data_IF_338038452839
#
_entry.id   IF_338038452839
#
_cell.length_a   1.000
_cell.length_b   1.000
_cell.length_c   1.000
_cell.angle_alpha   90.00
_cell.angle_beta   90.00
_cell.angle_gamma   90.00
#
_symmetry.space_group_name_H-M   'P 1'
#
loop_
_entity.id
_entity.type
_entity.pdbx_description
1 polymer ?
#
# COMPACT_ATOMS: atom_id res chain seq x y z
N UNK A 1 5.15 -68.63 -4.53
CA UNK A 1 4.99 -67.11 -3.51
C UNK A 1 5.72 -66.81 -4.91
N UNK A 2 5.27 -65.79 -5.56
CA UNK A 2 6.06 -64.66 -6.55
C UNK A 2 5.56 -63.55 -6.62
N UNK A 3 6.89 -62.35 -6.34
CA UNK A 3 7.00 -61.12 -5.53
C UNK A 3 6.94 -60.60 -7.30
N UNK A 4 6.39 -59.45 -7.37
CA UNK A 4 6.36 -58.81 -8.79
C UNK A 4 7.64 -57.96 -9.08
N UNK A 5 7.75 -57.71 -10.29
CA UNK A 5 9.22 -57.48 -10.29
C UNK A 5 9.31 -55.56 -10.50
N UNK A 6 10.12 -55.57 -10.25
CA UNK A 6 10.71 -53.46 -9.92
C UNK A 6 9.60 -52.61 -11.51
N UNK A 7 9.97 -53.40 -12.58
CA UNK A 7 9.32 -52.56 -13.45
C UNK A 7 7.54 -52.81 -13.86
N UNK A 8 6.86 -53.58 -13.07
CA UNK A 8 5.68 -53.82 -12.41
C UNK A 8 5.44 -53.00 -12.11
N UNK A 9 6.11 -51.93 -10.52
CA UNK A 9 5.75 -51.13 -9.52
C UNK A 9 5.91 -49.34 -10.43
N UNK A 10 6.27 -49.35 -11.78
CA UNK A 10 7.09 -48.43 -12.62
C UNK A 10 5.76 -47.82 -13.29
N UNK A 11 4.73 -48.60 -13.61
CA UNK A 11 3.53 -48.56 -15.02
C UNK A 11 1.89 -48.39 -13.95
N UNK A 12 2.44 -48.27 -12.99
CA UNK A 12 0.62 -48.19 -12.20
C UNK A 12 0.14 -46.62 -12.05
N UNK A 13 -1.12 -46.44 -12.35
CA UNK A 13 -1.55 -44.66 -12.71
C UNK A 13 -1.51 -44.58 -10.80
N UNK A 14 -0.96 -45.16 -10.11
CA UNK A 14 -0.80 -44.05 -8.54
C UNK A 14 0.81 -44.17 -8.29
N UNK A 15 1.52 -44.99 -9.82
CA UNK A 15 3.07 -44.07 -9.09
C UNK A 15 3.60 -43.10 -9.07
N UNK A 16 5.01 -42.50 -8.70
CA UNK A 16 5.74 -41.52 -8.77
C UNK A 16 5.84 -41.27 -10.39
N UNK A 17 6.07 -42.30 -11.16
CA UNK A 17 5.99 -42.07 -12.75
C UNK A 17 4.36 -41.17 -13.32
N UNK A 18 3.11 -41.48 -13.09
CA UNK A 18 2.46 -41.64 -13.17
C UNK A 18 1.97 -39.94 -12.59
N UNK A 19 2.23 -39.43 -11.14
CA UNK A 19 2.24 -38.06 -10.51
C UNK A 19 3.14 -37.53 -11.28
N UNK A 20 4.73 -37.20 -11.67
CA UNK A 20 5.01 -36.68 -12.55
C UNK A 20 5.14 -36.48 -14.12
N UNK A 21 4.23 -37.71 -14.88
CA UNK A 21 3.24 -37.15 -15.85
C UNK A 21 1.77 -35.97 -15.71
N UNK A 22 1.63 -36.64 -15.07
CA UNK A 22 0.30 -35.59 -14.43
C UNK A 22 0.47 -34.32 -13.54
N UNK A 23 2.01 -34.21 -13.35
CA UNK A 23 2.45 -32.91 -13.18
C UNK A 23 2.65 -32.01 -13.84
N UNK A 24 3.57 -32.56 -14.99
CA UNK A 24 3.69 -32.45 -16.06
C UNK A 24 2.43 -32.10 -17.24
N UNK A 25 1.86 -32.33 -17.41
CA UNK A 25 0.46 -32.40 -17.97
C UNK A 25 -0.56 -31.17 -17.49
N UNK A 26 -0.09 -30.71 -16.19
CA UNK A 26 -0.98 -29.81 -15.09
C UNK A 26 0.10 -28.72 -15.74
N UNK A 27 1.60 -28.73 -15.42
CA UNK A 27 2.74 -27.26 -15.53
C UNK A 27 2.70 -27.24 -17.02
N UNK A 28 2.58 -27.61 -17.84
CA UNK A 28 2.95 -27.38 -19.42
C UNK A 28 1.85 -27.97 -20.53
N UNK A 29 0.76 -28.20 -20.15
CA UNK A 29 -0.29 -28.38 -20.65
C UNK A 29 -0.13 -30.00 -21.15
N UNK A 30 -0.97 -30.93 -22.40
CA UNK A 30 -0.82 -31.95 -23.23
C UNK A 30 0.13 -32.02 -24.24
N UNK A 31 0.98 -32.82 -24.47
CA UNK A 31 2.11 -32.62 -25.36
C UNK A 31 1.67 -33.43 -27.04
N UNK A 32 0.36 -34.32 -26.40
CA UNK A 32 -0.66 -34.55 -27.76
C UNK A 32 -1.37 -33.72 -28.57
N UNK A 33 -1.60 -32.26 -28.14
CA UNK A 33 -2.39 -31.34 -28.32
C UNK A 33 -2.00 -30.71 -29.33
N UNK A 34 -2.37 -30.27 -30.86
CA UNK A 34 -1.63 -29.53 -32.12
C UNK A 34 -1.43 -27.88 -30.90
N UNK A 35 -0.21 -27.42 -31.15
CA UNK A 35 0.07 -26.40 -30.54
C UNK A 35 0.59 -26.58 -29.01
N UNK A 36 1.75 -27.01 -28.99
CA UNK A 36 2.25 -27.92 -27.36
C UNK A 36 2.89 -26.41 -27.04
N UNK A 37 3.34 -26.77 -25.60
CA UNK A 37 4.13 -25.55 -24.42
C UNK A 37 5.54 -24.68 -25.15
N UNK A 38 5.06 -23.56 -25.41
CA UNK A 38 5.87 -22.61 -25.83
C UNK A 38 6.71 -22.10 -24.94
N UNK A 39 8.00 -22.37 -24.48
CA UNK A 39 8.85 -21.40 -23.65
C UNK A 39 7.93 -20.40 -22.74
N UNK A 40 7.06 -19.42 -23.59
CA UNK A 40 6.31 -18.09 -22.40
C UNK A 40 5.17 -18.89 -21.46
N UNK A 41 4.38 -20.29 -21.91
CA UNK A 41 3.41 -20.62 -21.72
C UNK A 41 3.61 -21.80 -20.16
N UNK A 42 5.34 -22.05 -20.75
CA UNK A 42 5.98 -22.87 -19.39
C UNK A 42 6.08 -21.63 -18.22
N UNK A 43 6.69 -20.56 -18.31
CA UNK A 43 6.95 -19.51 -17.47
C UNK A 43 6.29 -19.54 -16.93
N UNK A 44 4.68 -19.33 -17.32
CA UNK A 44 3.21 -18.62 -16.88
C UNK A 44 2.60 -19.24 -16.26
N UNK A 45 3.00 -20.57 -16.65
CA UNK A 45 1.96 -22.09 -15.66
C UNK A 45 3.65 -22.22 -14.79
N UNK A 46 4.44 -22.38 -14.59
CA UNK A 46 5.27 -21.91 -13.40
C UNK A 46 5.32 -21.04 -12.56
N UNK A 47 5.11 -19.65 -12.77
CA UNK A 47 4.56 -18.45 -12.00
C UNK A 47 2.82 -18.93 -11.74
N UNK A 48 1.92 -19.20 -12.27
CA UNK A 48 0.66 -19.14 -12.06
C UNK A 48 1.08 -20.66 -10.92
N UNK A 49 1.43 -21.66 -10.72
CA UNK A 49 1.89 -22.63 -9.97
C UNK A 49 2.34 -22.52 -8.94
N UNK A 50 3.29 -21.79 -8.70
CA UNK A 50 4.06 -20.68 -7.62
C UNK A 50 3.07 -20.03 -6.96
N UNK A 51 2.61 -19.04 -7.20
CA UNK A 51 1.22 -18.77 -7.01
C UNK A 51 0.27 -18.61 -6.14
N UNK A 52 -0.28 -20.53 -6.77
CA UNK A 52 -1.31 -21.31 -6.16
C UNK A 52 -0.59 -21.72 -4.71
N UNK A 53 0.20 -22.21 -5.02
CA UNK A 53 1.17 -22.98 -4.03
C UNK A 53 1.17 -21.90 -2.46
N UNK A 54 1.30 -20.58 -2.97
CA UNK A 54 1.29 -19.53 -1.99
C UNK A 54 0.23 -18.79 -1.46
N UNK A 55 -0.87 -19.11 -2.07
CA UNK A 55 -2.38 -18.97 -2.41
C UNK A 55 -3.32 -19.54 -1.01
N UNK A 56 -3.11 -21.04 -1.47
CA UNK A 56 -4.17 -22.16 -1.12
C UNK A 56 -3.71 -23.36 -1.24
N UNK A 57 -2.14 -23.44 -0.38
CA UNK A 57 -1.42 -25.03 -0.60
C UNK A 57 -2.07 -26.06 0.31
N UNK A 58 -3.53 -25.80 0.83
CA UNK A 58 -4.15 -27.26 1.27
C UNK A 58 -4.89 -27.58 -0.23
N UNK A 59 -5.79 -26.67 -0.85
CA UNK A 59 -6.73 -26.99 -1.52
C UNK A 59 -5.77 -27.53 -3.18
N UNK A 60 -4.98 -26.63 -3.29
CA UNK A 60 -3.76 -27.13 -4.70
C UNK A 60 -3.36 -28.54 -4.75
N UNK A 61 -2.57 -28.99 -3.78
CA UNK A 61 -2.54 -30.37 -3.01
C UNK A 61 -3.53 -31.65 -3.33
N UNK A 62 -4.07 -30.73 -2.37
CA UNK A 62 -5.24 -32.00 -1.73
C UNK A 62 -6.30 -32.04 -3.39
N UNK A 63 -6.62 -31.27 -4.02
CA UNK A 63 -7.22 -31.22 -5.21
C UNK A 63 -6.87 -31.19 -6.86
N UNK A 64 -7.52 -31.49 -7.53
CA UNK A 64 -7.12 -31.32 -8.60
C UNK A 64 -7.25 -30.18 -9.41
N UNK A 65 -6.74 -28.91 -9.08
CA UNK A 65 -7.83 -27.59 -9.66
C UNK A 65 -5.96 -26.58 -10.42
N UNK A 66 -6.31 -26.04 -11.04
CA UNK A 66 -6.02 -24.94 -11.39
C UNK A 66 -5.50 -23.92 -10.87
N UNK A 67 -4.29 -23.03 -10.83
CA UNK A 67 -3.87 -21.96 -9.88
C UNK A 67 -5.26 -21.07 -10.33
N UNK A 68 -5.83 -20.68 -11.19
CA UNK A 68 -6.62 -20.07 -11.79
C UNK A 68 -7.84 -20.39 -11.29
N UNK A 69 -8.32 -22.10 -10.97
CA UNK A 69 -9.41 -22.48 -10.40
C UNK A 69 -9.60 -22.38 -9.16
N UNK A 70 -8.59 -22.17 -8.54
CA UNK A 70 -8.23 -21.36 -6.85
C UNK A 70 -8.90 -20.09 -6.67
N UNK A 71 -8.72 -19.27 -7.86
CA UNK A 71 -9.21 -17.78 -7.39
C UNK A 71 -10.30 -17.38 -8.20
N UNK A 72 -10.93 -18.33 -9.20
CA UNK A 72 -11.72 -17.70 -10.52
C UNK A 72 -12.47 -19.05 -10.99
N UNK A 73 -12.66 -20.06 -9.82
CA UNK A 73 -12.97 -21.08 -10.09
C UNK A 73 -14.75 -21.03 -10.13
N UNK A 74 -15.74 -22.15 -10.33
CA UNK A 74 -17.05 -22.09 -10.65
C UNK A 74 -17.97 -21.28 -9.27
N UNK A 75 -17.31 -21.75 -8.19
CA UNK A 75 -17.96 -21.11 -7.41
C UNK A 75 -17.49 -19.48 -6.97
N UNK A 76 -16.84 -18.61 -7.80
CA UNK A 76 -17.01 -17.31 -8.06
C UNK A 76 -18.19 -16.91 -8.72
N UNK A 77 -18.80 -17.69 -9.53
CA UNK A 77 -19.98 -17.53 -10.87
C UNK A 77 -21.52 -17.29 -10.07
N UNK A 78 -22.00 -15.80 -10.75
CA UNK A 78 -23.26 -15.77 -9.97
C UNK A 78 -24.27 -16.39 -10.13
N UNK A 79 -24.42 -17.95 -10.29
CA UNK A 79 -25.02 -18.97 -10.28
C UNK A 79 -24.69 -19.55 -8.73
N UNK A 80 -23.75 -19.38 -8.17
CA UNK A 80 -23.70 -20.35 -7.43
C UNK A 80 -24.33 -19.64 -5.64
N UNK A 81 -25.60 -18.31 -6.33
CA UNK A 81 -26.06 -17.85 -4.91
C UNK A 81 -25.00 -16.95 -3.68
N UNK A 82 -23.40 -16.89 -4.02
CA UNK A 82 -22.67 -15.76 -3.46
C UNK A 82 -23.29 -14.53 -3.86
N UNK A 83 -22.49 -13.61 -2.68
CA UNK A 83 -22.18 -12.08 -2.87
C UNK A 83 -20.81 -11.45 -3.36
N UNK A 84 -20.33 -10.81 -4.45
CA UNK A 84 -19.33 -10.30 -4.86
C UNK A 84 -18.91 -9.99 -3.65
N UNK A 85 -17.45 -9.44 -3.86
CA UNK A 85 -16.10 -8.95 -2.52
C UNK A 85 -16.57 -7.47 -2.56
N UNK A 86 -16.26 -6.90 -2.37
CA UNK A 86 -16.57 -5.36 -2.27
C UNK A 86 -15.29 -4.76 -2.90
N UNK A 87 -13.97 -5.17 -3.04
CA UNK A 87 -12.72 -4.99 -3.47
C UNK A 87 -13.23 -5.10 -5.01
N UNK A 88 -14.23 -6.09 -5.77
CA UNK A 88 -14.49 -6.34 -6.99
C UNK A 88 -15.06 -5.08 -7.57
N UNK A 89 -16.29 -4.51 -7.18
CA UNK A 89 -17.39 -3.76 -7.47
C UNK A 89 -16.90 -2.16 -6.84
N UNK A 90 -15.86 -1.73 -6.00
CA UNK A 90 -15.69 -0.44 -5.28
C UNK A 90 -14.12 -0.05 -5.81
N UNK A 91 -13.91 0.08 -6.65
CA UNK A 91 -12.91 0.22 -7.24
C UNK A 91 -11.90 -0.08 -6.59
N UNK A 92 -11.68 -1.32 -5.89
CA UNK A 92 -10.16 -1.93 -5.96
C UNK A 92 -10.25 -2.24 -4.42
N UNK A 93 -11.17 -1.10 -3.59
CA UNK A 93 -11.27 -0.84 -1.93
C UNK A 93 -12.20 -2.16 -1.27
N UNK A 94 -10.92 -2.98 -0.29
CA UNK A 94 -11.67 -3.78 0.88
C UNK A 94 -12.94 -3.40 2.11
N UNK A 95 -13.89 -2.34 1.12
CA UNK A 95 -14.69 -1.52 2.73
C UNK A 95 -16.22 -1.20 2.09
N UNK A 96 -16.92 -1.50 2.74
CA UNK A 96 -18.13 -0.65 2.02
C UNK A 96 -18.46 0.64 1.02
N UNK A 97 -18.67 0.40 -0.15
CA UNK A 97 -19.08 1.44 -0.79
C UNK A 97 -20.17 2.41 -0.62
N UNK A 98 -20.11 3.34 -0.73
CA UNK A 98 -20.77 4.49 -0.23
C UNK A 98 -22.91 4.45 -0.68
N UNK A 99 -23.03 4.81 0.54
CA UNK A 99 -24.62 3.89 0.47
C UNK A 99 -24.56 2.92 0.99
N UNK A 100 -23.82 1.74 1.79
CA UNK A 100 -23.75 0.88 2.47
C UNK A 100 -23.29 1.04 3.60
N UNK A 101 -23.55 -0.19 4.24
CA UNK A 101 -22.77 -0.30 5.77
C UNK A 101 -22.79 -2.14 5.97
N UNK A 102 -22.15 -2.28 6.94
CA UNK A 102 -21.72 -3.61 7.81
C UNK A 102 -22.82 -3.56 8.31
N UNK A 103 -23.51 -5.00 7.97
CA UNK A 103 -25.03 -5.37 8.76
C UNK A 103 -24.78 -6.38 9.47
N UNK A 104 -24.01 -7.33 9.17
CA UNK A 104 -23.55 -8.89 9.25
C UNK A 104 -21.94 -9.45 9.18
N UNK A 105 -21.85 -10.68 9.84
CA UNK A 105 -20.34 -10.86 9.90
C UNK A 105 -20.55 -12.57 10.34
N UNK A 106 -20.01 -13.55 9.58
CA UNK A 106 -19.51 -14.36 10.28
C UNK A 106 -18.16 -14.78 10.02
N UNK A 107 -17.27 -16.16 10.86
CA UNK A 107 -16.12 -15.93 10.92
C UNK A 107 -15.70 -17.47 10.05
N UNK A 108 -14.43 -17.95 9.26
CA UNK A 108 -14.31 -19.14 8.87
C UNK A 108 -12.42 -19.42 9.38
N UNK A 109 -12.54 -20.67 9.76
CA UNK A 109 -11.60 -21.25 10.66
C UNK A 109 -10.76 -20.87 9.54
N UNK A 110 -8.75 -21.29 9.83
CA UNK A 110 -8.14 -22.29 8.54
C UNK A 110 -7.85 -21.62 6.97
N UNK A 111 -8.08 -20.09 7.45
CA UNK A 111 -7.93 -19.80 6.00
C UNK A 111 -6.86 -19.65 5.35
N UNK A 112 -5.96 -20.01 4.48
CA UNK A 112 -4.79 -19.88 3.92
C UNK A 112 -4.29 -18.14 3.51
N UNK A 113 -5.43 -17.32 3.27
CA UNK A 113 -5.41 -15.88 2.87
C UNK A 113 -5.41 -15.32 4.32
N UNK A 114 -5.34 -15.76 5.64
CA UNK A 114 -4.94 -15.30 6.73
C UNK A 114 -4.01 -15.84 7.07
N UNK A 115 -3.05 -16.54 6.23
CA UNK A 115 -2.11 -16.91 6.93
C UNK A 115 -2.38 -18.21 7.77
N UNK A 116 -3.84 -18.80 7.95
CA UNK A 116 -3.91 -20.15 8.44
C UNK A 116 -4.79 -19.93 10.03
N UNK A 117 -5.03 -18.60 9.81
CA UNK A 117 -6.18 -17.60 10.82
C UNK A 117 -7.38 -17.73 10.54
N UNK A 118 -7.97 -16.88 11.47
CA UNK A 118 -9.88 -17.01 10.83
C UNK A 118 -9.84 -15.73 9.75
N UNK A 119 -10.69 -16.08 8.90
CA UNK A 119 -11.12 -14.99 7.96
C UNK A 119 -12.58 -14.93 8.46
N UNK A 120 -12.61 -13.22 8.08
CA UNK A 120 -14.25 -12.55 8.88
C UNK A 120 -14.63 -12.16 7.41
N UNK A 121 -15.86 -12.98 6.85
CA UNK A 121 -16.41 -12.10 5.83
C UNK A 121 -17.64 -11.27 6.46
N UNK A 122 -17.81 -9.85 5.88
CA UNK A 122 -18.71 -8.81 6.86
C UNK A 122 -19.65 -8.61 5.26
N UNK A 123 -21.04 -8.78 5.57
CA UNK A 123 -22.18 -8.11 4.43
C UNK A 123 -22.56 -6.76 4.44
N UNK A 124 -21.96 -6.41 3.39
CA UNK A 124 -22.03 -4.55 2.96
C UNK A 124 -23.72 -4.35 2.45
N UNK A 125 -24.65 -4.07 3.17
CA UNK A 125 -26.09 -3.92 3.10
C UNK A 125 -25.94 -2.58 2.70
N UNK A 126 -27.09 -2.24 1.68
CA UNK A 126 -27.87 -0.95 1.05
C UNK A 126 -27.96 -0.41 2.28
N UNK A 127 -28.13 0.98 1.96
CA UNK A 127 -28.96 1.74 2.79
C UNK A 127 -30.29 1.62 1.82
N UNK A 128 -31.63 2.06 2.66
CA UNK A 128 -33.06 2.19 2.00
C UNK A 128 -32.86 3.58 1.85
N UNK A 129 -32.95 4.24 0.57
CA UNK A 129 -32.93 5.72 0.09
C UNK A 129 -34.03 6.29 -0.15
N UNK A 130 -35.49 5.86 -0.33
CA UNK A 130 -36.78 6.17 -0.66
C UNK A 130 -37.65 5.71 0.28
N UNK A 131 -37.57 4.14 1.65
CA UNK A 131 -38.29 3.83 1.65
C UNK A 131 -38.60 3.75 2.94
N UNK A 132 -39.18 3.33 4.25
CA UNK A 132 -39.00 2.72 5.37
C UNK A 132 -39.07 0.95 5.02
N UNK A 133 -39.09 0.28 6.21
CA UNK A 133 -38.79 -0.94 6.59
C UNK A 133 -39.81 -1.81 6.17
N UNK A 134 -40.04 -2.84 5.16
CA UNK A 134 -40.50 -3.78 4.83
C UNK A 134 -40.87 -4.96 6.02
N UNK A 135 -41.02 -6.04 5.73
CA UNK A 135 -41.03 -7.21 6.81
C UNK A 135 -39.46 -7.25 7.48
N UNK A 136 -39.46 -7.82 8.27
CA UNK A 136 -37.65 -9.02 8.52
C UNK A 136 -36.77 -7.49 8.73
N UNK A 137 -37.17 -5.93 8.74
CA UNK A 137 -36.22 -4.66 8.87
C UNK A 137 -35.69 -5.10 7.39
N UNK A 138 -36.38 -5.34 6.03
CA UNK A 138 -35.76 -4.92 4.61
C UNK A 138 -36.90 -4.01 3.82
N UNK A 139 -36.16 -2.85 3.28
CA UNK A 139 -36.65 -2.17 2.12
C UNK A 139 -36.66 -2.94 0.98
N UNK A 140 -37.80 -2.42 0.37
CA UNK A 140 -38.42 -2.87 -1.16
C UNK A 140 -37.14 -2.93 -1.94
N UNK A 141 -36.66 -3.53 -2.81
CA UNK A 141 -35.49 -3.62 -3.65
C UNK A 141 -35.49 -2.23 -4.57
N UNK A 142 -36.61 -1.72 -4.66
CA UNK A 142 -36.98 -0.45 -6.18
C UNK A 142 -36.61 0.98 -5.17
N UNK A 143 -36.01 0.48 -3.48
CA UNK A 143 -35.55 1.67 -2.70
C UNK A 143 -34.00 1.57 -2.30
N UNK A 144 -33.51 0.29 -2.60
CA UNK A 144 -31.68 0.09 -2.53
C UNK A 144 -31.12 1.11 -3.59
N UNK A 145 -29.94 1.65 -2.02
CA UNK A 145 -28.92 2.20 -3.43
C UNK A 145 -27.92 1.47 -3.86
N UNK A 146 -28.65 0.30 -4.51
CA UNK A 146 -27.94 -0.37 -5.58
C UNK A 146 -28.97 -1.50 -6.33
N UNK A 147 -29.16 -1.69 -7.37
CA UNK A 147 -29.50 -2.78 -8.29
C UNK A 147 -29.05 -4.31 -8.14
N UNK A 148 -29.69 -5.11 -8.17
CA UNK A 148 -29.53 -6.32 -8.50
C UNK A 148 -28.58 -6.60 -9.88
N UNK A 149 -27.12 -7.58 -9.67
CA UNK A 149 -26.37 -7.59 -11.00
C UNK A 149 -25.67 -8.48 -10.57
N UNK A 150 -24.15 -8.75 -11.54
CA UNK A 150 -23.45 -9.78 -11.19
C UNK A 150 -22.32 -8.87 -11.19
N UNK A 151 -20.46 -9.43 -10.33
CA UNK A 151 -19.53 -8.71 -10.77
C UNK A 151 -19.10 -8.99 -12.15
N UNK A 152 -18.41 -7.94 -12.31
CA UNK A 152 -17.61 -7.34 -13.65
C UNK A 152 -16.90 -8.97 -14.34
N UNK A 153 -17.30 -9.45 -15.65
CA UNK A 153 -16.77 -10.74 -16.27
C UNK A 153 -15.42 -10.15 -16.60
N UNK A 154 -14.70 -8.99 -16.73
CA UNK A 154 -13.29 -8.84 -16.47
C UNK A 154 -12.84 -9.16 -15.48
N UNK A 155 -13.84 -9.49 -14.25
CA UNK A 155 -12.87 -10.02 -13.14
C UNK A 155 -13.15 -11.64 -13.14
N UNK A 156 -12.43 -11.94 -11.62
CA UNK A 156 -12.92 -13.53 -11.64
C UNK A 156 -13.62 -13.77 -10.50
N UNK A 157 -14.58 -12.70 -10.49
CA UNK A 157 -15.40 -12.65 -8.77
C UNK A 157 -16.69 -12.10 -9.85
N UNK A 158 -17.09 -12.91 -10.50
CA UNK A 158 -18.77 -12.60 -11.37
C UNK A 158 -19.90 -12.85 -10.32
N UNK A 159 -19.46 -13.39 -8.69
CA UNK A 159 -20.73 -13.45 -7.81
C UNK A 159 -21.76 -12.74 -8.34
N UNK A 160 -22.91 -12.61 -7.22
CA UNK A 160 -24.31 -12.15 -7.26
C UNK A 160 -23.77 -10.32 -6.47
N UNK A 161 -24.33 -9.39 -7.33
CA UNK A 161 -24.04 -7.88 -6.48
C UNK A 161 -25.71 -7.71 -6.12
N UNK A 162 -25.76 -7.27 -5.07
CA UNK A 162 -27.13 -6.59 -4.56
C UNK A 162 -28.01 -7.43 -4.90
N UNK A 163 -27.63 -8.64 -4.84
CA UNK A 163 -29.35 -9.70 -5.23
C UNK A 163 -29.97 -10.35 -4.42
N UNK A 164 -29.34 -10.53 -3.31
CA UNK A 164 -29.26 -11.35 -1.80
C UNK A 164 -30.34 -10.21 -0.81
N UNK A 165 -31.30 -10.73 0.05
CA UNK A 165 -31.57 -9.71 0.85
C UNK A 165 -31.91 -10.59 1.88
N UNK A 166 -31.06 -10.42 3.05
CA UNK A 166 -30.54 -10.65 4.13
C UNK A 166 -29.91 -10.10 5.22
N UNK A 167 -30.40 -9.90 6.72
CA UNK A 167 -29.22 -9.41 7.43
C UNK A 167 -29.35 -10.01 8.68
N UNK A 168 -27.98 -10.18 9.48
CA UNK A 168 -28.09 -11.21 10.35
C UNK A 168 -28.17 -10.16 12.20
N UNK A 169 -27.89 -9.25 11.81
CA UNK A 169 -28.19 -7.88 12.85
C UNK A 169 -27.00 -7.81 13.31
N UNK A 170 -25.93 -8.29 13.72
CA UNK A 170 -24.60 -8.18 14.33
C UNK A 170 -23.81 -6.95 14.14
N UNK A 171 -24.08 -6.01 13.21
CA UNK A 171 -23.57 -4.90 13.20
C UNK A 171 -24.65 -3.42 12.79
N UNK A 172 -24.00 -2.64 13.11
CA UNK A 172 -25.15 -1.54 12.72
C UNK A 172 -26.41 -1.22 13.54
N UNK A 173 -26.44 -1.96 14.53
CA UNK A 173 -27.86 -2.83 14.63
C UNK A 173 -28.97 -1.54 14.95
N UNK A 174 -28.92 -0.36 15.28
CA UNK A 174 -29.17 1.26 15.24
C UNK A 174 -30.01 1.05 13.82
N UNK A 175 -29.38 0.73 13.06
CA UNK A 175 -29.98 1.13 11.49
C UNK A 175 -31.15 0.21 11.93
N UNK A 176 -32.46 0.70 11.73
CA UNK A 176 -33.55 -0.12 11.36
C UNK A 176 -33.75 -0.90 10.23
N UNK A 177 -33.34 -0.73 9.08
CA UNK A 177 -33.61 -0.58 7.68
C UNK A 177 -32.46 -0.69 6.91
N UNK A 178 -32.53 -1.96 6.11
CA UNK A 178 -31.49 -2.49 5.32
C UNK A 178 -31.79 -2.86 4.20
N UNK A 179 -30.96 -2.72 2.65
CA UNK A 179 -31.71 -3.27 1.66
C UNK A 179 -30.74 -4.61 1.20
N UNK A 180 -30.67 -5.17 0.40
CA UNK A 180 -29.92 -6.47 -0.09
C UNK A 180 -28.57 -5.84 -0.10
N UNK A 181 -27.45 -7.26 0.14
CA UNK A 181 -26.46 -6.88 0.41
C UNK A 181 -25.54 -6.62 -0.83
N UNK A 182 -25.18 -5.65 -0.85
CA UNK A 182 -24.24 -5.27 -1.97
C UNK A 182 -23.39 -5.86 -2.26
N UNK A 183 -21.81 -6.20 -1.25
CA UNK A 183 -21.14 -6.73 -1.46
C UNK A 183 -20.53 -7.34 -0.03
N UNK A 184 -19.36 -8.40 -0.18
CA UNK A 184 -18.75 -8.49 0.77
C UNK A 184 -17.31 -8.10 1.42
N UNK A 185 -16.76 -7.50 2.33
CA UNK A 185 -15.67 -7.37 3.09
C UNK A 185 -14.58 -8.63 3.21
N UNK A 186 -13.34 -8.74 2.77
CA UNK A 186 -12.69 -10.34 4.17
C UNK A 186 -11.78 -9.15 5.08
N UNK A 187 -11.76 -10.03 5.78
CA UNK A 187 -10.61 -8.92 6.92
C UNK A 187 -10.09 -10.50 7.52
N UNK A 188 -8.96 -10.47 8.02
CA UNK A 188 -7.93 -11.15 8.78
C UNK A 188 -8.09 -10.68 10.39
N UNK A 189 -8.72 -9.69 10.79
CA UNK A 189 -9.47 -9.48 12.12
C UNK A 189 -10.99 -9.31 12.08
N UNK A 190 -11.23 -9.64 13.37
CA UNK A 190 -12.55 -9.64 13.88
C UNK A 190 -13.37 -8.22 13.86
N UNK A 191 -14.54 -8.40 12.92
CA UNK A 191 -15.44 -6.94 12.41
C UNK A 191 -15.73 -5.74 13.50
N UNK A 192 -15.95 -6.26 14.78
CA UNK A 192 -16.24 -5.58 16.24
C UNK A 192 -15.00 -4.85 16.66
N UNK A 193 -13.58 -4.71 15.93
CA UNK A 193 -12.56 -4.47 16.33
C UNK A 193 -12.41 -2.87 15.29
N UNK A 194 -12.75 -2.80 14.36
CA UNK A 194 -12.56 -1.99 13.48
C UNK A 194 -14.09 -1.63 12.94
N UNK A 195 -15.19 -1.94 13.08
CA UNK A 195 -16.76 -1.69 12.70
C UNK A 195 -17.69 -1.55 13.90
N UNK A 196 -19.19 -0.96 13.78
CA UNK A 196 -20.08 -1.02 14.85
C UNK A 196 -20.63 -2.20 14.93
N UNK A 197 -20.15 -3.28 15.59
CA UNK A 197 -20.48 -4.69 15.47
C UNK A 197 -20.13 -5.33 16.77
N UNK A 198 -21.29 -6.31 17.47
CA UNK A 198 -21.37 -6.96 18.47
C UNK A 198 -19.94 -8.19 18.47
N UNK A 199 -20.15 -8.85 19.30
CA UNK A 199 -18.96 -9.94 19.42
C UNK A 199 -20.13 -11.78 19.49
N UNK A 200 -20.90 -11.25 19.07
CA UNK A 200 -21.98 -12.80 18.43
C UNK A 200 -21.54 -12.94 17.43
N UNK A 201 -20.96 -14.40 17.20
CA UNK A 201 -19.93 -14.60 16.02
C UNK A 201 -21.07 -15.75 15.62
N UNK A 202 -21.20 -15.68 13.74
CA UNK A 202 -22.02 -16.73 13.15
C UNK A 202 -20.53 -17.45 12.67
N UNK A 203 -20.88 -18.76 12.21
CA UNK A 203 -19.40 -19.90 11.52
C UNK A 203 -19.87 -20.63 10.14
N UNK A 204 -19.49 -19.85 9.20
CA UNK A 204 -19.28 -20.94 8.05
C UNK A 204 -17.68 -21.09 7.38
N UNK A 205 -16.88 -22.09 7.59
CA UNK A 205 -15.87 -22.65 7.75
C UNK A 205 -16.14 -22.82 6.22
N UNK A 206 -17.05 -23.44 5.13
CA UNK A 206 -16.54 -23.41 3.63
C UNK A 206 -16.44 -21.98 2.86
N UNK A 207 -16.59 -20.72 4.01
CA UNK A 207 -15.99 -19.03 3.25
C UNK A 207 -14.50 -19.64 3.23
N UNK A 208 -13.79 -20.07 4.15
CA UNK A 208 -13.07 -20.04 4.53
C UNK A 208 -11.66 -19.48 3.39
N UNK A 209 -11.77 -20.01 2.10
CA UNK A 209 -11.28 -20.08 1.23
C UNK A 209 -11.61 -19.06 0.06
N UNK A 210 -12.82 -18.37 -0.03
CA UNK A 210 -13.33 -17.27 -0.87
C UNK A 210 -12.32 -16.02 -1.09
N UNK A 211 -12.15 -15.66 -1.97
CA UNK A 211 -11.00 -14.69 -1.70
C UNK A 211 -11.74 -13.88 -3.45
N UNK A 212 -11.13 -12.35 -4.23
CA UNK A 212 -10.92 -12.09 -5.14
C UNK A 212 -9.79 -11.80 -5.38
N UNK A 213 -9.22 -11.57 -6.80
CA UNK A 213 -7.95 -11.19 -6.96
C UNK A 213 -7.30 -9.95 -6.50
N UNK A 214 -8.40 -8.51 -6.06
CA UNK A 214 -8.18 -7.65 -5.46
C UNK A 214 -8.11 -8.00 -3.91
N UNK A 215 -7.87 -8.71 -3.44
CA UNK A 215 -7.61 -9.08 -2.05
C UNK A 215 -6.38 -9.71 -1.54
N UNK A 216 -5.68 -9.26 -0.71
CA UNK A 216 -4.70 -9.96 -0.19
C UNK A 216 -4.31 -10.74 0.11
N UNK A 217 -3.67 -11.96 -0.14
CA UNK A 217 -2.70 -13.05 0.04
C UNK A 217 -2.04 -12.99 1.25
N UNK A 218 -1.77 -14.11 1.96
CA UNK A 218 -0.56 -14.47 2.73
C UNK A 218 0.36 -14.13 2.39
N UNK A 219 1.62 -13.34 2.99
CA UNK A 219 2.57 -12.43 2.96
C UNK A 219 3.30 -11.79 3.30
N UNK A 220 4.51 -11.08 2.93
CA UNK A 220 5.18 -10.21 3.77
C UNK A 220 4.19 -9.06 4.51
N UNK A 221 3.66 -8.64 3.71
CA UNK A 221 3.08 -7.52 3.04
C UNK A 221 1.39 -7.28 4.58
N UNK A 222 1.14 -8.90 4.55
CA UNK A 222 0.11 -9.04 4.61
C UNK A 222 0.57 -8.91 6.71
N UNK A 223 1.24 -10.14 6.86
CA UNK A 223 1.84 -9.84 8.04
C UNK A 223 2.35 -8.29 8.93
N UNK A 224 2.74 -7.61 8.12
CA UNK A 224 3.15 -6.20 8.21
C UNK A 224 1.91 -5.73 8.71
N UNK A 225 0.65 -5.91 7.70
CA UNK A 225 -0.36 -5.45 7.70
C UNK A 225 -1.07 -5.33 9.31
N UNK A 226 -1.04 -6.95 9.33
CA UNK A 226 -1.67 -7.64 10.84
C UNK A 226 -0.72 -6.88 11.97
N UNK A 227 0.34 -7.01 12.14
CA UNK A 227 1.38 -6.48 12.94
C UNK A 227 0.77 -4.79 13.60
N UNK A 228 0.79 -3.94 12.30
CA UNK A 228 0.52 -2.94 12.67
C UNK A 228 -1.17 -2.44 13.33
N UNK A 229 -1.79 -3.78 13.24
CA UNK A 229 -3.22 -3.86 14.06
C UNK A 229 -4.46 -3.58 12.53
N UNK A 230 -3.80 -3.98 11.59
CA UNK A 230 -4.51 -4.16 10.20
C UNK A 230 -5.84 -3.05 9.56
N UNK A 231 -7.17 -3.27 10.16
CA UNK A 231 -8.24 -2.02 10.07
C UNK A 231 -8.04 -0.88 10.89
N UNK A 232 -7.59 -0.80 11.83
CA UNK A 232 -7.48 -0.69 13.18
C UNK A 232 -6.49 0.29 12.95
N UNK A 233 -5.25 0.27 12.37
CA UNK A 233 -4.16 0.87 12.09
C UNK A 233 -4.17 2.04 11.38
N UNK A 234 -3.39 2.83 11.48
CA UNK A 234 -3.70 4.18 10.90
C UNK A 234 -3.65 4.15 9.35
N UNK A 235 -3.40 2.81 8.15
CA UNK A 235 -3.45 2.47 7.16
C UNK A 235 -4.92 2.59 7.02
N UNK A 236 -5.58 1.94 7.66
CA UNK A 236 -7.08 1.31 7.74
C UNK A 236 -7.28 0.57 6.30
N UNK A 237 -8.62 0.30 5.25
CA UNK A 237 -8.73 -0.87 4.27
C UNK A 237 -7.95 -0.39 3.53
N UNK A 238 -7.88 -1.82 2.96
CA UNK A 238 -6.95 -1.64 1.55
C UNK A 238 -7.62 -1.00 0.38
N UNK A 239 -6.92 -0.64 -0.48
CA UNK A 239 -7.37 -0.06 -1.63
C UNK A 239 -7.47 -0.89 -2.86
N UNK A 240 -6.82 -2.11 -2.73
CA UNK A 240 -6.60 -2.85 -3.59
C UNK A 240 -6.10 -4.20 -3.49
N UNK A 241 -5.40 -5.11 -4.85
CA UNK A 241 -4.45 -5.93 -5.00
C UNK A 241 -3.25 -5.47 -4.05
N UNK A 242 -2.55 -6.53 -4.06
CA UNK A 242 -1.23 -6.53 -3.86
C UNK A 242 -0.52 -6.54 -5.47
N UNK A 243 0.20 -5.17 -5.66
CA UNK A 243 0.88 -5.22 -6.86
C UNK A 243 2.39 -4.90 -7.46
N UNK A 244 3.03 -5.86 -8.06
CA UNK A 244 4.58 -5.44 -8.50
C UNK A 244 4.43 -4.08 -8.82
N UNK A 245 5.74 -3.64 -8.17
CA UNK A 245 6.17 -1.79 -8.58
C UNK A 245 7.14 -1.77 -10.12
N UNK A 246 6.92 -0.83 -10.77
CA UNK A 246 7.14 -1.06 -12.00
C UNK A 246 8.64 -0.77 -12.09
N UNK A 247 9.36 -1.31 -11.40
CA UNK A 247 10.67 -1.63 -11.68
C UNK A 247 11.08 -3.19 -11.34
N UNK A 248 10.38 -4.54 -11.25
CA UNK A 248 10.08 -5.31 -10.75
C UNK A 248 10.86 -5.90 -9.45
N UNK A 249 10.74 -5.32 -8.66
CA UNK A 249 12.68 -5.27 -7.74
C UNK A 249 11.10 -5.36 -6.51
N UNK A 250 9.99 -5.20 -5.88
CA UNK A 250 9.37 -4.69 -5.32
C UNK A 250 7.61 -5.22 -5.21
N UNK A 251 7.14 -5.19 -4.47
CA UNK A 251 5.78 -5.62 -4.07
C UNK A 251 5.02 -4.53 -3.37
N UNK A 252 3.89 -3.71 -3.64
CA UNK A 252 2.78 -2.51 -2.70
C UNK A 252 1.47 -2.76 -3.08
N UNK A 253 0.96 -2.56 -1.30
CA UNK A 253 -0.38 -2.82 -1.14
C UNK A 253 -0.64 -1.69 -0.73
N UNK A 254 -1.48 -0.54 -1.40
CA UNK A 254 -2.14 1.06 -1.30
C UNK A 254 -3.70 0.28 0.07
N UNK A 255 -3.43 1.25 0.89
CA UNK A 255 -4.38 1.54 2.02
C UNK A 255 -4.84 3.37 1.91
N UNK A 256 -5.94 3.47 2.57
CA UNK A 256 -6.53 4.41 2.86
C UNK A 256 -5.90 5.25 3.52
N UNK A 257 -4.99 4.81 4.74
CA UNK A 257 -4.01 5.92 5.37
C UNK A 257 -2.27 5.92 4.74
N UNK A 258 -2.23 5.21 4.00
CA UNK A 258 -0.94 4.69 3.52
C UNK A 258 -0.61 4.06 2.46
N UNK A 259 0.66 3.18 2.24
CA UNK A 259 0.96 2.13 1.73
C UNK A 259 2.02 0.57 2.49
N UNK A 260 1.95 0.22 2.00
CA UNK A 260 3.12 -0.94 2.28
C UNK A 260 4.28 -1.38 1.36
N UNK A 261 5.41 -1.41 1.34
CA UNK A 261 6.28 -1.65 0.31
C UNK A 261 6.93 -2.67 0.57
N UNK A 262 7.21 -3.67 -0.05
CA UNK A 262 8.55 -4.80 -0.01
C UNK A 262 8.96 -5.27 -0.61
N UNK A 263 10.03 -5.05 -0.22
CA UNK A 263 11.34 -5.80 -1.34
C UNK A 263 12.10 -7.28 -0.14
N UNK A 264 12.95 -8.13 -0.67
CA UNK A 264 13.67 -8.62 -0.28
C UNK A 264 14.84 -8.27 0.62
N UNK A 265 15.09 -6.66 0.19
CA UNK A 265 16.21 -6.48 0.69
C UNK A 265 15.80 -5.56 1.94
N UNK A 266 14.64 -4.92 2.17
CA UNK A 266 14.20 -4.33 3.05
C UNK A 266 12.93 -4.66 4.36
N UNK A 267 12.34 -5.65 3.65
CA UNK A 267 11.36 -6.45 4.03
C UNK A 267 10.14 -5.44 3.98
N UNK A 268 8.76 -5.67 4.71
CA UNK A 268 7.71 -4.88 4.43
C UNK A 268 7.80 -3.70 5.41
N UNK A 269 7.83 -2.50 4.80
CA UNK A 269 7.53 -1.00 5.12
C UNK A 269 6.76 -0.39 5.51
N UNK A 270 5.48 0.14 6.26
CA UNK A 270 4.53 0.58 5.65
C UNK A 270 4.98 2.56 6.03
N UNK A 271 4.31 3.34 5.16
CA UNK A 271 4.18 4.66 4.67
C UNK A 271 3.11 5.19 5.24
N UNK A 272 3.17 6.09 6.14
CA UNK A 272 1.78 6.81 6.48
C UNK A 272 1.37 7.81 5.26
N UNK A 273 0.21 8.46 5.15
CA UNK A 273 -0.28 9.02 4.10
C UNK A 273 0.54 10.59 3.74
N UNK A 274 1.22 10.88 4.67
CA UNK A 274 2.17 12.37 4.65
C UNK A 274 3.34 11.55 3.57
N UNK A 275 3.75 10.69 4.55
CA UNK A 275 5.16 10.49 3.44
C UNK A 275 4.52 9.32 2.53
N UNK A 276 4.19 8.68 2.15
CA UNK A 276 3.47 8.10 0.81
C UNK A 276 3.34 9.38 -0.65
N UNK A 277 2.41 10.53 0.20
CA UNK A 277 2.60 11.86 -1.04
C UNK A 277 3.72 12.32 -0.81
N UNK A 278 4.85 12.37 -0.44
CA UNK A 278 5.85 13.12 -0.66
C UNK A 278 7.25 12.38 -1.03
N UNK A 279 6.63 10.98 -1.25
CA UNK A 279 7.70 10.00 -1.43
C UNK A 279 7.05 9.61 -3.11
N UNK A 280 6.31 9.71 -3.54
CA UNK A 280 5.56 10.20 -4.90
C UNK A 280 5.94 11.10 -5.46
N UNK A 281 5.77 11.94 -4.69
CA UNK A 281 6.13 13.34 -5.30
C UNK A 281 7.80 13.32 -5.59
N UNK A 282 8.51 12.82 -5.00
CA UNK A 282 9.90 12.24 -5.35
C UNK A 282 10.20 11.06 -6.31
N UNK A 283 8.99 10.62 -6.86
CA UNK A 283 9.82 9.92 -8.02
C UNK A 283 8.97 8.23 -7.60
N UNK A 284 8.74 8.32 -6.06
CA UNK A 284 8.20 6.58 -5.71
C UNK A 284 9.70 5.69 -5.50
N UNK A 285 9.45 4.42 -6.00
CA UNK A 285 10.72 3.45 -6.05
C UNK A 285 11.95 3.60 -7.13
N UNK A 286 11.24 4.15 -8.30
CA UNK A 286 12.28 4.73 -9.27
C UNK A 286 13.00 6.25 -8.65
N UNK A 287 12.78 6.58 -7.95
CA UNK A 287 13.00 8.22 -7.40
C UNK A 287 14.03 7.82 -6.77
N UNK A 288 14.98 9.17 -6.32
CA UNK A 288 16.67 8.94 -5.28
C UNK A 288 16.66 8.65 -4.43
N UNK A 289 15.35 8.55 -3.87
CA UNK A 289 14.98 7.64 -2.52
C UNK A 289 15.22 6.16 -2.02
N UNK A 290 14.67 5.78 -3.47
CA UNK A 290 14.33 4.04 -3.38
C UNK A 290 13.66 3.40 -2.39
N UNK A 291 13.50 2.19 -2.29
CA UNK A 291 12.45 1.85 -0.99
C UNK A 291 12.84 2.57 0.39
N UNK A 292 12.02 2.33 1.00
CA UNK A 292 11.52 2.68 2.47
C UNK A 292 12.28 1.47 3.36
N UNK A 293 13.09 1.42 4.36
CA UNK A 293 13.99 1.26 5.26
C UNK A 293 13.12 0.84 6.66
N UNK A 294 12.49 2.03 7.47
CA UNK A 294 11.66 1.54 8.01
C UNK A 294 10.17 2.13 8.55
N UNK A 295 9.46 1.91 8.98
CA UNK A 295 7.72 2.16 9.41
C UNK A 295 8.03 4.06 9.38
N UNK A 296 7.15 4.20 9.24
CA UNK A 296 7.11 5.89 8.90
C UNK A 296 6.09 6.28 10.63
N UNK A 297 6.62 7.14 11.00
CA UNK A 297 5.99 7.50 12.78
C UNK A 297 5.26 8.37 12.59
N UNK A 298 4.10 8.40 13.26
CA UNK A 298 2.94 8.93 13.89
C UNK A 298 2.97 10.40 14.80
N UNK A 299 4.08 10.77 14.93
CA UNK A 299 4.27 11.62 15.56
C UNK A 299 4.34 13.40 15.23
N UNK A 300 4.11 14.70 15.67
CA UNK A 300 3.82 15.62 15.17
C UNK A 300 5.54 15.99 14.45
N UNK A 301 6.15 15.27 14.62
CA UNK A 301 7.62 15.42 13.79
C UNK A 301 7.81 13.63 13.76
N UNK A 302 8.49 13.59 12.34
CA UNK A 302 9.07 11.97 12.40
C UNK A 302 10.46 12.45 10.95
N UNK A 303 10.77 11.58 11.06
CA UNK A 303 11.76 11.09 9.55
C UNK A 303 11.49 9.48 9.37
N UNK A 304 11.09 9.52 8.02
CA UNK A 304 11.08 8.14 7.48
C UNK A 304 12.08 7.79 6.53
N UNK A 305 13.03 7.15 6.64
CA UNK A 305 14.07 6.64 6.31
C UNK A 305 14.08 5.84 5.01
N UNK A 306 14.86 6.08 3.95
CA UNK A 306 14.93 5.03 2.99
C UNK A 306 16.06 5.04 2.37
N UNK A 307 16.91 4.00 1.55
CA UNK A 307 18.11 4.11 0.78
C UNK A 307 18.75 4.89 0.77
N UNK A 308 18.38 6.18 0.10
CA UNK A 308 19.18 6.78 -0.76
C UNK A 308 18.61 8.45 -0.31
N UNK A 309 18.02 8.56 0.98
CA UNK A 309 17.49 9.29 1.77
C UNK A 309 16.59 9.54 2.62
N UNK A 310 15.68 10.52 3.28
CA UNK A 310 14.96 10.41 3.90
C UNK A 310 13.98 11.72 3.50
N UNK A 311 12.41 11.35 4.47
CA UNK A 311 11.16 12.01 4.13
C UNK A 311 11.24 12.48 5.65
N UNK A 312 11.52 14.17 5.71
CA UNK A 312 11.47 14.41 7.07
C UNK A 312 10.25 15.37 7.33
N UNK A 313 9.59 15.18 8.33
CA UNK A 313 8.61 15.97 9.05
C UNK A 313 9.03 16.82 10.47
N UNK A 314 9.24 18.57 10.00
CA UNK A 314 9.39 19.02 10.96
C UNK A 314 8.21 19.81 11.39
N UNK A 315 8.46 20.49 12.77
CA UNK A 315 7.30 21.02 13.10
C UNK A 315 6.49 22.07 12.80
N UNK A 316 5.21 22.20 12.55
CA UNK A 316 4.66 22.75 11.22
C UNK A 316 5.17 23.01 10.02
N UNK A 317 6.08 22.36 9.62
CA UNK A 317 6.44 22.02 7.83
C UNK A 317 5.45 20.92 7.14
N UNK A 318 5.24 21.49 6.12
CA UNK A 318 5.13 19.83 5.27
C UNK A 318 6.25 18.58 5.01
N UNK A 319 5.67 17.14 5.04
CA UNK A 319 6.66 16.19 4.78
C UNK A 319 7.40 16.62 3.18
N UNK A 320 9.16 16.79 3.45
CA UNK A 320 9.81 16.59 2.33
C UNK A 320 11.11 15.87 2.38
N UNK A 321 11.14 15.20 0.88
CA UNK A 321 12.54 14.40 0.84
C UNK A 321 13.36 15.16 0.78
N UNK A 322 14.55 14.30 1.34
CA UNK A 322 15.99 14.90 1.30
C UNK A 322 16.49 14.14 1.15
N UNK A 323 17.93 13.56 0.27
CA UNK A 323 18.61 13.33 -0.24
C UNK A 323 19.88 13.30 -0.93
N UNK A 324 21.12 12.77 -1.67
CA UNK A 324 22.30 13.15 -1.90
C UNK A 324 22.67 14.25 -0.67
N UNK A 325 23.41 15.05 -1.90
CA UNK A 325 24.12 16.02 -1.43
C UNK A 325 23.35 17.40 -0.37
N UNK A 326 21.88 17.12 -1.36
CA UNK A 326 21.30 18.65 0.59
C UNK A 326 21.20 17.49 1.32
N UNK A 327 20.80 16.32 1.51
CA UNK A 327 21.10 15.77 3.25
C UNK A 327 22.71 15.69 3.60
N UNK A 328 23.77 15.66 3.36
CA UNK A 328 24.88 15.74 3.54
C UNK A 328 25.21 17.09 3.86
N UNK A 329 24.58 18.28 3.23
CA UNK A 329 24.57 19.56 3.65
C UNK A 329 24.33 19.94 4.80
N UNK A 330 22.88 19.26 5.20
CA UNK A 330 21.69 19.35 6.26
C UNK A 330 22.11 18.86 7.18
N UNK A 331 22.89 17.43 6.94
CA UNK A 331 23.79 16.73 8.13
C UNK A 331 24.96 17.74 8.89
N UNK A 332 25.64 18.58 7.71
CA UNK A 332 26.92 19.10 8.29
C UNK A 332 26.60 20.43 9.03
N UNK A 333 25.51 20.81 8.51
CA UNK A 333 25.09 22.02 9.54
C UNK A 333 24.02 21.99 10.29
N UNK A 334 24.10 20.57 11.29
CA UNK A 334 23.16 20.64 12.19
C UNK A 334 22.09 20.07 11.66
N UNK A 335 21.44 18.99 11.36
CA UNK A 335 19.93 18.98 10.96
C UNK A 335 18.96 20.02 11.45
N UNK A 336 17.85 19.34 11.73
CA UNK A 336 16.57 20.04 12.14
C UNK A 336 16.89 21.33 13.11
N UNK A 337 18.10 21.22 14.05
CA UNK A 337 18.25 22.00 15.24
C UNK A 337 19.41 22.89 14.38
N UNK A 338 19.63 22.73 13.67
CA UNK A 338 20.65 23.74 12.80
C UNK A 338 20.35 24.94 12.44
N UNK A 339 21.09 25.44 11.86
CA UNK A 339 21.21 27.03 11.18
C UNK A 339 19.83 27.01 9.89
N UNK A 340 19.78 25.99 9.23
CA UNK A 340 18.65 25.57 7.96
C UNK A 340 17.51 25.20 8.72
N UNK A 341 17.16 25.34 10.08
CA UNK A 341 15.73 24.49 10.39
C UNK A 341 15.50 22.82 9.72
N UNK A 342 14.51 22.59 9.34
CA UNK A 342 13.83 21.84 8.47
C UNK A 342 13.64 21.47 7.13
N UNK A 343 14.02 21.16 6.59
CA UNK A 343 13.16 20.90 5.49
C UNK A 343 11.69 21.81 5.02
N UNK A 344 11.67 22.84 4.09
CA UNK A 344 10.15 23.10 4.02
C UNK A 344 9.68 23.28 2.76
N UNK A 345 10.27 23.12 1.60
CA UNK A 345 10.36 22.72 0.52
C UNK A 345 10.41 21.48 -0.05
N UNK A 346 10.26 20.85 -1.47
CA UNK A 346 10.93 19.72 -2.65
C UNK A 346 12.26 20.50 -3.04
N UNK A 347 13.22 19.52 -4.08
CA UNK A 347 14.39 20.09 -4.30
C UNK A 347 13.56 20.51 -5.72
N UNK A 348 14.10 21.97 -6.07
CA UNK A 348 13.95 22.46 -7.63
C UNK A 348 15.38 22.70 -8.49
N UNK A 349 15.08 22.29 -9.50
CA UNK A 349 16.11 21.92 -10.57
C UNK A 349 15.87 23.80 -11.33
N UNK A 350 17.13 24.11 -11.41
CA UNK A 350 17.20 25.49 -12.37
C UNK A 350 17.62 25.19 -13.49
N UNK A 351 17.08 26.27 -14.60
CA UNK A 351 17.06 26.33 -16.28
C UNK A 351 19.26 26.24 -16.40
N UNK A 352 19.68 26.65 -15.54
CA UNK A 352 21.26 26.64 -15.18
C UNK A 352 22.14 25.24 -15.28
N UNK A 353 20.73 24.20 -15.00
CA UNK A 353 20.85 22.95 -14.55
C UNK A 353 21.51 22.97 -13.14
N UNK A 354 21.71 24.26 -12.08
CA UNK A 354 21.60 24.00 -11.22
C UNK A 354 20.39 23.29 -10.02
N UNK A 355 20.57 23.33 -8.48
CA UNK A 355 19.57 22.92 -7.70
C UNK A 355 19.34 23.80 -6.61
N UNK A 356 18.10 23.80 -6.07
CA UNK A 356 17.93 24.35 -4.61
C UNK A 356 16.76 23.35 -4.09
N UNK A 357 17.56 23.42 -2.76
CA UNK A 357 16.70 22.31 -1.55
C UNK A 357 15.85 23.75 -0.77
N UNK A 358 14.75 24.23 -0.25
CA UNK A 358 14.51 24.87 0.40
C UNK A 358 14.47 24.44 2.11
N UNK A 359 14.47 25.06 3.18
CA UNK A 359 14.28 24.74 4.56
C UNK A 359 13.84 26.17 5.20
N UNK A 360 13.28 26.25 6.11
CA UNK A 360 12.88 26.94 7.15
C UNK A 360 13.22 28.31 7.34
N UNK A 361 14.69 28.29 7.48
CA UNK A 361 15.30 29.24 7.58
C UNK A 361 16.33 29.89 6.24
N UNK A 362 16.33 29.26 5.49
CA UNK A 362 17.37 29.22 4.10
C UNK A 362 17.10 28.22 3.19
N UNK A 363 18.02 27.87 2.51
CA UNK A 363 18.23 26.83 1.17
C UNK A 363 19.63 25.66 1.17
N UNK A 364 19.58 24.84 1.06
CA UNK A 364 21.01 24.14 0.06
C UNK A 364 20.55 23.97 -1.16
N UNK A 365 21.82 24.94 -1.98
CA UNK A 365 21.88 25.28 -3.42
C UNK A 365 23.17 25.14 -3.89
N UNK A 366 23.08 24.65 -5.65
CA UNK A 366 23.87 24.17 -6.06
C UNK A 366 24.29 24.51 -7.16
N UNK A 367 25.36 25.46 -7.69
CA UNK A 367 25.56 25.75 -8.90
C UNK A 367 26.59 25.11 -9.60
N UNK A 368 26.44 25.39 -11.18
CA UNK A 368 27.64 24.36 -11.95
C UNK A 368 28.69 24.64 -11.66
N UNK A 369 29.62 25.36 -10.93
CA UNK A 369 30.86 26.13 -10.79
C UNK A 369 30.87 26.39 -9.25
N UNK A 370 30.09 25.84 -8.33
CA UNK A 370 30.10 25.77 -7.30
C UNK A 370 29.75 24.19 -6.29
N UNK A 371 30.24 24.33 -5.20
CA UNK A 371 29.93 22.86 -4.84
C UNK A 371 28.30 22.84 -3.85
N UNK A 372 27.69 21.90 -3.46
CA UNK A 372 26.15 22.31 -2.50
C UNK A 372 27.10 22.93 -1.13
N UNK A 373 26.47 24.11 -1.01
CA UNK A 373 26.07 25.35 -0.01
C UNK A 373 24.72 25.36 0.53
N UNK A 374 25.02 25.45 1.98
CA UNK A 374 23.73 26.06 2.69
C UNK A 374 23.72 27.32 3.00
N UNK A 375 22.91 28.04 2.78
CA UNK A 375 22.70 29.17 2.82
C UNK A 375 21.73 29.76 3.80
N UNK A 376 21.95 30.85 4.69
CA UNK A 376 20.78 30.45 6.20
C UNK A 376 20.54 32.00 6.41
N UNK A 377 19.46 32.72 7.67
CA UNK A 377 19.16 33.75 8.26
C UNK A 377 18.85 34.75 7.19
N UNK A 378 19.73 35.83 7.58
CA UNK A 378 19.94 37.33 7.08
C UNK A 378 20.63 37.05 6.02
N UNK A 379 21.73 36.40 5.99
CA UNK A 379 22.61 36.38 4.51
C UNK A 379 21.35 35.46 3.73
N UNK A 380 20.92 34.82 3.81
CA UNK A 380 19.63 33.59 2.93
C UNK A 380 18.79 35.15 1.89
N UNK A 381 18.27 35.84 3.41
CA UNK A 381 17.15 36.43 3.08
C UNK A 381 17.39 37.67 1.96
N UNK A 382 18.83 38.32 2.52
CA UNK A 382 19.75 39.28 1.57
C UNK A 382 19.73 39.34 0.27
N UNK A 383 20.32 38.08 0.23
CA UNK A 383 20.65 37.53 -1.37
C UNK A 383 19.70 36.96 -1.83
N UNK A 384 18.41 36.48 -1.03
CA UNK A 384 17.19 35.84 -1.96
C UNK A 384 16.73 37.66 -2.63
N UNK A 385 16.71 38.86 -2.16
CA UNK A 385 16.13 40.27 -1.94
C UNK A 385 16.29 40.73 -3.31
N UNK A 386 18.35 40.35 -3.32
CA UNK A 386 18.56 41.25 -4.31
C UNK A 386 18.58 39.84 -5.87
N UNK A 387 17.72 38.96 -5.74
CA UNK A 387 17.63 38.32 -7.05
C UNK A 387 18.17 36.58 -6.85
N UNK A 388 18.51 36.24 -5.77
CA UNK A 388 19.08 35.09 -5.45
C UNK A 388 20.57 34.72 -6.47
N UNK A 389 20.53 33.61 -6.98
CA UNK A 389 21.22 32.79 -7.82
C UNK A 389 21.43 33.44 -9.06
N UNK A 390 20.80 34.28 -9.73
CA UNK A 390 20.53 34.70 -10.94
C UNK A 390 20.70 36.61 -10.93
N UNK A 391 20.76 37.01 -9.61
CA UNK A 391 21.13 37.98 -8.88
C UNK A 391 22.16 38.03 -9.39
N UNK A 392 23.12 39.99 -8.91
CA UNK A 392 24.53 40.22 -9.09
C UNK A 392 25.88 39.13 -7.89
N UNK A 393 25.18 38.85 -6.96
CA UNK A 393 25.83 37.85 -6.21
C UNK A 393 26.31 36.65 -6.51
N UNK A 394 25.23 35.97 -7.40
CA UNK A 394 25.40 34.47 -8.15
C UNK A 394 25.01 33.34 -7.11
N UNK A 395 26.04 32.70 -7.59
CA UNK A 395 25.80 30.91 -6.07
C UNK A 395 26.63 31.46 -5.19
N UNK A 396 26.24 30.72 -4.18
CA UNK A 396 27.45 30.48 -2.89
C UNK A 396 28.24 29.73 -2.92
N UNK A 397 29.32 29.80 -2.58
CA UNK A 397 31.06 29.09 -2.43
C UNK A 397 31.03 28.42 -1.18
N UNK A 398 30.67 29.63 0.15
CA UNK A 398 30.95 28.43 1.08
C UNK A 398 29.39 28.53 2.04
N UNK A 399 29.53 27.69 3.20
CA UNK A 399 28.37 27.41 4.11
C UNK A 399 28.51 28.93 4.92
N UNK A 400 26.88 29.35 4.80
CA UNK A 400 26.64 30.69 5.97
C UNK A 400 27.48 30.10 7.39
N UNK A 401 28.37 30.47 7.84
CA UNK A 401 29.25 30.75 9.18
C UNK A 401 28.92 31.54 10.14
N UNK A 402 28.59 31.55 10.96
CA UNK A 402 29.07 32.21 12.41
C UNK A 402 30.62 32.90 12.95
N UNK A 403 30.75 34.04 12.53
CA UNK A 403 32.36 34.28 13.09
C UNK A 403 32.56 34.48 14.73
N UNK A 404 33.75 34.37 14.85
CA UNK A 404 33.86 34.57 15.99
C UNK A 404 33.36 36.19 16.90
N UNK A 405 33.47 36.73 16.55
CA UNK A 405 32.38 38.21 16.69
C UNK A 405 30.99 38.60 17.03
N UNK A 406 30.67 37.11 16.59
CA UNK A 406 29.28 36.73 16.39
C UNK A 406 28.24 36.71 15.44
N UNK A 407 29.15 37.88 14.43
CA UNK A 407 28.68 38.09 13.14
C UNK A 407 28.34 36.68 12.04
N UNK A 408 27.62 36.89 11.15
CA UNK A 408 26.95 35.90 9.86
C UNK A 408 28.08 36.36 8.37
N UNK A 409 28.72 35.46 8.04
CA UNK A 409 29.15 35.59 6.73
C UNK A 409 28.68 34.75 5.74
N UNK A 410 28.39 35.12 4.80
CA UNK A 410 28.25 34.44 3.66
C UNK A 410 28.99 34.74 2.46
N UNK A 411 29.63 33.83 1.55
CA UNK A 411 30.38 34.01 0.43
C UNK A 411 29.98 33.44 -0.91
N UNK A 412 29.95 34.64 -1.81
CA UNK A 412 29.48 34.43 -3.48
C UNK A 412 30.31 34.80 -4.64
N UNK A 413 29.79 33.75 -5.44
CA UNK A 413 30.48 34.25 -6.39
C UNK A 413 30.71 35.70 -6.76
N UNK A 414 29.92 36.16 -6.50
CA UNK A 414 30.19 37.82 -6.57
C UNK A 414 30.53 38.86 -5.28
N UNK A 415 31.03 38.17 -4.62
CA UNK A 415 31.42 38.66 -3.26
C UNK A 415 30.90 38.14 -1.96
N UNK A 416 31.26 39.06 -0.66
CA UNK A 416 30.84 38.40 0.52
C UNK A 416 29.64 39.26 1.28
N UNK A 417 28.80 38.38 2.10
CA UNK A 417 27.72 39.36 2.81
C UNK A 417 28.40 39.12 4.36
N UNK A 418 28.30 40.04 5.25
CA UNK A 418 28.66 40.20 6.41
C UNK A 418 27.66 40.71 7.07
N UNK A 419 26.58 39.79 7.76
CA UNK A 419 25.60 40.54 8.79
C UNK A 419 26.09 40.70 10.17
N UNK A 420 25.74 41.61 11.00
CA UNK A 420 26.03 41.92 12.23
C UNK A 420 25.00 40.58 13.34
N UNK A 421 25.96 39.97 14.16
CA UNK A 421 24.99 39.17 15.26
C UNK A 421 24.35 40.07 16.03
N UNK A 422 22.94 39.59 16.55
CA UNK A 422 22.39 40.38 17.43
C UNK A 422 23.47 41.38 18.55
N UNK A 423 22.88 42.46 18.68
CA UNK A 423 22.97 43.07 20.04
C UNK A 423 21.74 43.41 20.57
N UNK A 424 20.83 42.77 20.54
CA UNK A 424 19.38 43.31 20.97
C UNK A 424 19.29 43.40 22.24
N UNK A 425 19.82 43.92 22.92
CA UNK A 425 19.11 44.43 24.16
C UNK A 425 18.01 45.32 24.15
N UNK A 426 16.36 44.69 24.45
CA UNK A 426 15.66 45.34 24.31
C UNK A 426 15.32 46.17 25.48
N UNK A 427 15.76 47.40 25.23
CA UNK A 427 15.31 48.19 26.26
C UNK A 427 13.69 48.41 26.05
N UNK A 428 13.16 47.58 27.10
CA UNK A 428 11.59 48.30 27.81
C UNK A 428 11.76 49.51 27.92
N UNK A 429 10.72 50.43 26.82
CA UNK A 429 10.13 51.75 27.92
C UNK A 429 8.92 51.09 27.76
#
# INVERSE_FOLDING_TARGET
MDHPTLTQLRTRPRGLAGFVETLARRLYGDPAEPGGPTRRSVVLGAALAGTALTVDPKAYVLRPQSAYATVCGPATKAANGWTVFCCTVNKGSNTCPPGSFAAGWWKAADSSWCCGGYRYIIDCNARCTKCGCGRGHLCNSSCWSCKCGRGPSSSCDQRRHCCNAFRYGQCNTHVRCSGGVVCRIASCIPPYAFENCTRTSLRDDRTSQHNAPCLQGCGPLLRKFQALGAERSYLKSSLGPQKAVGDGRGQVVRYQGGAIYWTQATDAQALNAAALTAYLAAGGPAGPLGYPMADSGSDPEWTQRFRGGSIVKGPRTTPQAIWGESFIVWKRLGYGQGILGHPSGPRTQRPDKGWAQAFRNGCVTWGPRTRPVGVAGFIYLEWMKEGGADGPWGYPVSDTEQLPDGSWRGVFEGGTLTFPGPPYVVKRG
#
